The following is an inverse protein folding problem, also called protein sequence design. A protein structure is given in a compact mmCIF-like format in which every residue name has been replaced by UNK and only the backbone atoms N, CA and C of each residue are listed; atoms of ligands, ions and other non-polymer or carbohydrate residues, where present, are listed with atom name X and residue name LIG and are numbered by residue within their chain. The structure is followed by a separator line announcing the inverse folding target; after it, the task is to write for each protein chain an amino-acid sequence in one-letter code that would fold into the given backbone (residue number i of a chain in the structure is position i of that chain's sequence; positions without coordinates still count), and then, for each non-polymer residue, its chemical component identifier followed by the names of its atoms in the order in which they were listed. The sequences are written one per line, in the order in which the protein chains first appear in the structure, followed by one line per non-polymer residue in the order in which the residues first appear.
data_IF_601772991960
#
_entry.id   IF_601772991960
#
_cell.length_a   1.000
_cell.length_b   1.000
_cell.length_c   1.000
_cell.angle_alpha   90.00
_cell.angle_beta   90.00
_cell.angle_gamma   90.00
#
_symmetry.space_group_name_H-M   'P 1'
#
loop_
_entity.id
_entity.type
_entity.pdbx_description
1 polymer ?
#
# COMPACT_ATOMS: atom_id res chain seq x y z
N UNK A 1 42.18 -20.21 -6.65
CA UNK A 1 43.05 -20.37 -5.12
C UNK A 1 41.96 -19.83 -4.56
N UNK A 2 40.96 -20.54 -3.71
CA UNK A 2 40.01 -19.85 -3.24
C UNK A 2 40.81 -20.25 -1.67
N UNK A 3 40.54 -18.89 -0.83
CA UNK A 3 41.56 -18.88 0.29
C UNK A 3 40.38 -19.62 1.58
N UNK A 4 40.39 -20.02 2.71
CA UNK A 4 39.22 -20.38 3.64
C UNK A 4 39.04 -19.18 4.56
N UNK A 5 38.29 -18.84 4.40
CA UNK A 5 37.90 -17.57 5.76
C UNK A 5 37.50 -17.94 6.89
N UNK A 6 38.36 -18.10 7.94
CA UNK A 6 37.85 -18.57 9.26
C UNK A 6 36.76 -17.72 10.00
N UNK A 7 36.12 -18.36 10.49
CA UNK A 7 35.24 -17.96 11.58
C UNK A 7 34.97 -16.91 12.75
N UNK A 8 36.05 -16.70 12.99
CA UNK A 8 36.37 -15.71 13.92
C UNK A 8 36.18 -13.80 14.07
N UNK A 9 36.07 -13.20 12.89
CA UNK A 9 36.03 -12.13 12.17
C UNK A 9 34.53 -11.45 12.54
N UNK A 10 33.71 -12.07 13.10
CA UNK A 10 32.10 -11.73 12.91
C UNK A 10 31.55 -10.75 13.75
N UNK A 11 32.33 -10.35 14.83
CA UNK A 11 32.10 -9.50 16.25
C UNK A 11 32.56 -8.38 16.15
N UNK A 12 32.93 -7.57 15.31
CA UNK A 12 33.36 -6.22 15.56
C UNK A 12 32.15 -5.68 14.71
N UNK A 13 31.21 -5.11 15.85
CA UNK A 13 30.33 -4.10 15.52
C UNK A 13 30.56 -2.56 16.01
N UNK A 14 31.77 -1.95 15.70
CA UNK A 14 32.15 -0.74 16.18
C UNK A 14 31.22 -0.11 14.92
N UNK A 15 30.94 1.24 15.70
CA UNK A 15 30.21 2.25 15.56
C UNK A 15 30.98 3.61 14.17
N UNK A 16 32.53 3.09 14.41
CA UNK A 16 33.42 3.56 14.01
C UNK A 16 34.15 2.86 11.90
N UNK A 17 33.23 2.32 11.50
CA UNK A 17 33.38 1.31 10.59
C UNK A 17 32.88 2.38 9.51
N UNK A 18 33.72 2.36 8.37
CA UNK A 18 32.79 3.38 7.15
C UNK A 18 32.09 2.52 6.26
N UNK A 19 30.93 3.44 6.31
CA UNK A 19 30.11 2.97 5.79
C UNK A 19 29.78 2.07 4.29
N UNK A 20 31.84 2.08 3.64
CA UNK A 20 31.47 1.60 2.01
C UNK A 20 32.45 -0.02 3.41
N UNK A 21 32.64 0.23 3.82
CA UNK A 21 33.26 -1.10 4.58
C UNK A 21 32.02 -1.78 5.02
N UNK A 22 31.39 -1.46 5.76
CA UNK A 22 29.75 -2.58 6.38
C UNK A 22 28.87 -2.57 5.29
N UNK A 23 28.72 -2.26 4.02
CA UNK A 23 28.23 -2.93 2.83
C UNK A 23 29.08 -3.79 2.56
N UNK A 24 30.26 -3.76 2.66
CA UNK A 24 31.01 -5.46 2.03
C UNK A 24 31.20 -6.51 2.82
N UNK A 25 31.02 -5.77 4.46
CA UNK A 25 30.91 -7.15 5.38
C UNK A 25 29.39 -7.93 4.98
N UNK A 26 28.65 -6.60 4.87
CA UNK A 26 27.07 -7.48 4.47
C UNK A 26 26.56 -8.10 3.51
N UNK A 27 27.77 -7.74 2.22
CA UNK A 27 27.48 -8.89 1.01
C UNK A 27 28.09 -10.02 1.44
N UNK A 28 29.49 -10.22 2.11
CA UNK A 28 30.08 -11.29 2.47
C UNK A 28 29.46 -12.06 3.43
N UNK A 29 28.48 -11.56 4.64
CA UNK A 29 27.81 -12.13 5.43
C UNK A 29 26.67 -12.82 4.71
N UNK A 30 25.77 -12.45 3.30
CA UNK A 30 24.47 -12.41 3.14
C UNK A 30 25.48 -13.38 1.80
N UNK A 31 26.49 -13.66 1.72
CA UNK A 31 27.32 -14.69 0.11
C UNK A 31 27.15 -15.99 1.25
N UNK A 32 27.78 -15.68 2.54
CA UNK A 32 28.12 -17.43 3.40
C UNK A 32 26.69 -17.44 3.53
N UNK A 33 25.87 -16.79 4.10
CA UNK A 33 24.46 -17.27 4.10
C UNK A 33 23.71 -18.07 3.54
N UNK A 34 23.43 -17.81 1.87
CA UNK A 34 23.25 -18.30 0.66
C UNK A 34 23.74 -19.96 0.62
N UNK A 35 25.52 -20.00 1.09
CA UNK A 35 26.11 -21.06 0.64
C UNK A 35 25.94 -21.91 1.51
N UNK A 36 25.69 -21.72 3.12
CA UNK A 36 25.14 -22.14 4.17
C UNK A 36 23.64 -23.11 3.99
N UNK A 37 22.38 -21.85 3.63
CA UNK A 37 21.09 -22.17 2.86
C UNK A 37 21.04 -23.44 2.05
N UNK A 38 22.13 -23.08 0.78
CA UNK A 38 22.45 -24.39 -0.03
C UNK A 38 22.79 -25.65 0.44
N UNK A 39 24.02 -25.58 1.60
CA UNK A 39 24.44 -26.61 2.18
C UNK A 39 22.81 -27.77 3.05
N UNK A 40 22.32 -26.82 3.62
CA UNK A 40 21.09 -27.05 4.31
C UNK A 40 19.92 -27.54 3.60
N UNK A 41 19.52 -26.72 2.17
CA UNK A 41 18.63 -27.56 1.46
C UNK A 41 19.14 -28.36 1.19
N UNK A 42 20.43 -29.34 0.60
CA UNK A 42 20.94 -30.18 0.30
C UNK A 42 20.78 -31.26 1.29
N UNK A 43 21.15 -31.54 2.55
CA UNK A 43 21.51 -32.01 3.82
C UNK A 43 19.51 -32.07 3.67
N UNK A 44 18.87 -31.05 4.46
CA UNK A 44 17.22 -31.73 4.27
C UNK A 44 16.68 -32.11 2.91
N UNK A 45 16.86 -32.72 2.07
CA UNK A 45 16.57 -33.31 0.48
C UNK A 45 16.94 -34.65 0.96
N UNK A 46 18.63 -34.69 1.48
CA UNK A 46 18.86 -36.28 2.13
C UNK A 46 18.38 -36.77 3.35
N UNK A 47 17.52 -35.90 4.15
CA UNK A 47 17.53 -36.25 5.52
C UNK A 47 15.65 -36.23 5.43
N UNK A 48 15.27 -36.07 4.18
CA UNK A 48 13.63 -36.71 3.98
C UNK A 48 13.77 -37.31 2.80
N UNK A 49 13.76 -38.65 2.84
CA UNK A 49 13.11 -39.22 1.16
C UNK A 49 11.57 -39.25 1.01
N UNK A 50 10.86 -38.87 2.05
CA UNK A 50 9.75 -39.12 1.47
C UNK A 50 8.68 -38.14 0.53
N UNK A 51 9.71 -37.37 -0.11
CA UNK A 51 9.11 -36.36 -1.44
C UNK A 51 9.53 -37.30 -2.79
N UNK A 52 10.40 -38.39 -2.86
CA UNK A 52 10.64 -38.49 -3.89
C UNK A 52 10.69 -39.91 -3.94
N UNK A 53 10.25 -40.44 -3.00
CA UNK A 53 9.69 -41.96 -3.09
C UNK A 53 8.47 -42.13 -4.83
N UNK A 54 8.66 -42.46 -5.56
CA UNK A 54 7.44 -42.97 -6.88
C UNK A 54 6.49 -43.51 -6.23
N UNK A 55 5.41 -42.53 -5.66
CA UNK A 55 3.67 -42.77 -5.46
C UNK A 55 3.37 -43.98 -6.09
N UNK A 56 3.70 -44.89 -5.92
CA UNK A 56 3.09 -46.19 -7.13
C UNK A 56 1.45 -46.15 -6.71
N UNK A 57 0.83 -44.79 -7.98
CA UNK A 57 -0.68 -44.58 -7.37
C UNK A 57 -1.13 -45.62 -8.84
N UNK A 58 -1.76 -46.78 -8.19
CA UNK A 58 -2.38 -47.82 -8.71
C UNK A 58 -4.38 -47.75 -7.91
N UNK A 59 -5.38 -47.92 -9.38
CA UNK A 59 -7.12 -48.51 -9.15
C UNK A 59 -6.65 -49.18 -7.97
N UNK A 60 -7.89 -48.57 -7.32
CA UNK A 60 -8.35 -49.31 -6.02
C UNK A 60 -9.55 -50.22 -6.38
N UNK A 61 -10.06 -51.11 -5.76
CA UNK A 61 -10.82 -51.92 -5.89
C UNK A 61 -12.05 -51.38 -5.79
N UNK A 62 -13.04 -51.12 -6.41
CA UNK A 62 -14.52 -50.80 -6.47
C UNK A 62 -14.57 -49.23 -7.05
N UNK A 63 -13.31 -48.58 -7.29
CA UNK A 63 -13.11 -47.44 -7.73
C UNK A 63 -13.31 -47.12 -8.98
N UNK A 64 -14.01 -46.29 -9.64
CA UNK A 64 -14.38 -45.98 -11.13
C UNK A 64 -13.13 -45.44 -11.71
N UNK A 65 -12.87 -45.18 -12.95
CA UNK A 65 -11.66 -44.79 -13.53
C UNK A 65 -12.07 -43.09 -13.31
N UNK A 66 -12.81 -42.35 -13.24
CA UNK A 66 -12.67 -41.28 -12.94
C UNK A 66 -12.24 -40.67 -11.98
N UNK A 67 -12.63 -41.17 -10.56
CA UNK A 67 -12.42 -40.76 -8.96
C UNK A 67 -10.58 -41.04 -9.31
N UNK A 68 -10.08 -42.52 -9.54
CA UNK A 68 -8.85 -42.23 -10.00
C UNK A 68 -8.28 -41.67 -10.54
N UNK A 69 -8.04 -41.17 -11.68
CA UNK A 69 -7.74 -39.94 -12.61
C UNK A 69 -7.58 -38.69 -11.46
N UNK A 70 -8.90 -38.47 -10.77
CA UNK A 70 -9.00 -37.17 -10.05
C UNK A 70 -7.99 -36.85 -8.65
N UNK A 71 -8.25 -38.14 -8.06
CA UNK A 71 -6.81 -38.72 -6.85
C UNK A 71 -5.58 -38.44 -7.64
N UNK A 72 -5.11 -38.89 -8.73
CA UNK A 72 -3.65 -38.73 -9.61
C UNK A 72 -3.70 -37.47 -9.49
N UNK A 73 -4.57 -36.83 -9.98
CA UNK A 73 -4.20 -35.40 -10.45
C UNK A 73 -3.80 -34.41 -8.77
N UNK A 74 -4.56 -34.65 -7.71
CA UNK A 74 -4.55 -34.08 -6.45
C UNK A 74 -3.34 -34.24 -5.95
N UNK A 75 -2.92 -35.52 -6.24
CA UNK A 75 -1.82 -35.81 -5.60
C UNK A 75 -0.54 -35.19 -6.57
N UNK A 76 -0.37 -34.83 -7.51
CA UNK A 76 0.61 -34.12 -8.13
C UNK A 76 0.59 -32.79 -7.95
N UNK A 77 -0.87 -32.55 -7.73
CA UNK A 77 -1.09 -30.66 -8.22
C UNK A 77 -0.07 -30.03 -7.47
N UNK A 78 0.25 -30.56 -6.35
CA UNK A 78 1.63 -29.47 -5.16
C UNK A 78 2.77 -29.60 -5.50
N UNK A 79 2.86 -30.95 -6.56
CA UNK A 79 4.48 -31.10 -7.08
C UNK A 79 4.46 -30.04 -8.70
N UNK A 80 3.27 -30.01 -9.49
CA UNK A 80 2.85 -29.07 -10.51
C UNK A 80 3.37 -27.65 -10.18
N UNK A 81 2.95 -27.37 -9.09
CA UNK A 81 2.44 -26.07 -8.50
C UNK A 81 3.64 -25.39 -7.99
N UNK A 82 4.81 -26.54 -7.51
CA UNK A 82 6.33 -26.12 -7.21
C UNK A 82 6.72 -25.94 -7.82
N UNK A 83 7.38 -27.08 -9.20
CA UNK A 83 7.76 -26.86 -10.57
C UNK A 83 7.40 -25.57 -11.51
N UNK A 84 5.93 -25.11 -11.63
CA UNK A 84 5.53 -23.45 -11.99
C UNK A 84 6.10 -22.79 -11.43
N UNK A 85 6.03 -22.68 -10.15
CA UNK A 85 6.66 -21.73 -9.21
C UNK A 85 8.64 -21.57 -9.57
N UNK A 86 9.04 -22.63 -9.35
CA UNK A 86 10.48 -22.63 -10.13
C UNK A 86 10.87 -22.15 -11.15
N UNK A 87 10.03 -22.61 -12.55
CA UNK A 87 10.12 -21.87 -13.85
C UNK A 87 9.69 -20.40 -13.54
N UNK A 88 9.00 -19.67 -12.97
CA UNK A 88 8.73 -18.12 -13.17
C UNK A 88 8.77 -17.80 -11.94
N UNK A 89 9.89 -17.32 -11.50
CA UNK A 89 10.07 -16.48 -10.53
C UNK A 89 9.92 -15.12 -10.31
N UNK A 90 8.43 -14.94 -9.80
CA UNK A 90 8.02 -13.84 -9.49
C UNK A 90 9.22 -12.84 -9.31
N UNK A 91 9.49 -11.73 -9.54
CA UNK A 91 10.58 -10.81 -9.26
C UNK A 91 10.20 -10.33 -7.98
N UNK A 92 10.83 -9.89 -7.12
CA UNK A 92 10.94 -9.39 -5.60
C UNK A 92 9.83 -8.65 -5.39
N UNK A 93 9.82 -7.60 -6.44
CA UNK A 93 9.01 -6.23 -6.09
C UNK A 93 7.27 -7.05 -6.86
N UNK A 94 7.10 -8.07 -7.30
CA UNK A 94 5.39 -8.69 -7.65
C UNK A 94 5.17 -9.48 -6.27
N UNK A 95 6.58 -9.70 -5.44
CA UNK A 95 6.49 -10.77 -4.39
C UNK A 95 5.44 -10.01 -3.07
N UNK A 96 6.79 -8.62 -2.86
CA UNK A 96 5.91 -7.74 -1.82
C UNK A 96 4.69 -6.86 -2.13
N UNK A 97 4.31 -6.77 -3.52
CA UNK A 97 3.15 -6.06 -3.44
C UNK A 97 2.39 -6.73 -3.30
N UNK A 98 2.34 -8.53 -3.92
CA UNK A 98 1.26 -9.02 -3.58
C UNK A 98 0.73 -9.27 -2.08
N UNK A 99 2.10 -9.30 -1.25
CA UNK A 99 1.88 -9.40 0.57
C UNK A 99 1.59 -8.41 1.22
N UNK A 100 1.70 -6.72 0.13
CA UNK A 100 1.24 -5.51 0.62
C UNK A 100 -0.40 -5.50 0.49
N UNK A 101 -0.82 -6.14 -0.86
CA UNK A 101 -2.05 -6.52 -0.64
C UNK A 101 -3.03 -7.33 -0.12
N UNK A 102 -2.15 -8.60 0.52
CA UNK A 102 -2.65 -9.19 1.16
C UNK A 102 -3.31 -8.31 2.50
N UNK A 103 -2.25 -7.81 3.60
CA UNK A 103 -1.96 -7.64 4.24
C UNK A 103 -3.00 -6.05 4.65
N UNK A 104 -3.16 -5.56 3.29
CA UNK A 104 -3.85 -4.61 3.56
C UNK A 104 -5.85 -4.83 3.45
N UNK A 105 -6.00 -5.80 2.80
CA UNK A 105 -7.01 -6.60 2.79
C UNK A 105 -7.36 -7.46 4.02
N UNK A 106 -6.57 -7.43 5.18
CA UNK A 106 -6.66 -8.15 6.22
C UNK A 106 -6.86 -6.99 7.43
N UNK A 107 -6.31 -6.17 7.03
CA UNK A 107 -6.54 -4.36 7.52
C UNK A 107 -7.66 -4.08 7.70
N UNK A 108 -8.48 -4.02 6.79
CA UNK A 108 -9.38 -3.83 6.29
C UNK A 108 -10.98 -4.67 6.75
N UNK A 109 -10.46 -6.27 6.84
CA UNK A 109 -11.74 -6.81 7.97
C UNK A 109 -11.25 -6.67 8.83
N UNK A 110 -9.82 -6.94 9.66
CA UNK A 110 -9.90 -6.30 11.38
C UNK A 110 -10.28 -5.34 11.55
N UNK A 111 -9.97 -3.86 10.72
CA UNK A 111 -10.75 -2.71 10.78
C UNK A 111 -12.26 -2.79 10.64
N UNK A 112 -12.91 -3.64 10.21
CA UNK A 112 -14.36 -3.88 10.16
C UNK A 112 -14.62 -4.49 11.46
N UNK A 113 -13.83 -5.45 11.68
CA UNK A 113 -14.41 -6.45 12.80
C UNK A 113 -13.59 -5.52 14.36
N UNK A 114 -12.98 -4.84 14.26
CA UNK A 114 -12.94 -3.94 15.60
C UNK A 114 -14.11 -2.58 15.16
N UNK A 115 -14.69 -2.18 14.13
CA UNK A 115 -15.54 -1.28 14.11
C UNK A 115 -16.99 -1.87 14.69
N UNK A 116 -17.58 -3.07 14.15
CA UNK A 116 -18.59 -3.57 14.38
C UNK A 116 -18.38 -5.03 14.69
N UNK A 117 -17.56 -5.59 14.99
CA UNK A 117 -17.44 -6.67 15.55
C UNK A 117 -17.18 -7.04 17.58
N UNK A 118 -18.88 -7.05 17.81
CA UNK A 118 -19.10 -7.25 19.03
C UNK A 118 -21.37 -6.52 18.89
N UNK A 119 -21.35 -5.97 18.28
CA UNK A 119 -22.58 -6.12 18.11
C UNK A 119 -23.31 -7.04 16.64
N UNK A 120 -23.71 -7.98 17.57
CA UNK A 120 -25.15 -8.49 16.74
C UNK A 120 -26.21 -8.25 16.15
N UNK A 121 -26.68 -8.88 15.55
CA UNK A 121 -28.42 -8.07 14.85
C UNK A 121 -28.88 -7.79 15.79
N UNK A 122 -29.05 -8.79 17.10
CA UNK A 122 -29.92 -9.07 18.23
C UNK A 122 -30.04 -7.98 18.97
N UNK A 123 -28.59 -7.33 19.45
CA UNK A 123 -27.73 -6.51 20.45
C UNK A 123 -28.38 -4.93 19.46
N UNK A 124 -28.86 -5.06 17.97
CA UNK A 124 -29.06 -3.72 17.33
C UNK A 124 -30.67 -2.76 18.17
N UNK A 125 -30.53 -2.59 18.94
CA UNK A 125 -31.85 -1.44 19.11
C UNK A 125 -31.98 -0.08 18.72
N UNK A 126 -33.17 0.01 18.23
CA UNK A 126 -33.69 1.39 17.78
C UNK A 126 -33.90 2.27 18.90
N UNK A 127 -33.34 2.74 19.38
CA UNK A 127 -33.59 3.99 20.84
C UNK A 127 -33.99 5.15 19.80
N UNK A 128 -35.30 5.18 18.57
CA UNK A 128 -35.65 6.44 18.02
C UNK A 128 -36.56 7.25 18.63
N UNK A 129 -35.97 8.56 18.87
CA UNK A 129 -37.15 9.65 20.06
C UNK A 129 -38.52 10.02 19.43
N UNK A 130 -39.44 9.82 20.12
CA UNK A 130 -41.00 10.66 19.41
C UNK A 130 -40.47 12.12 18.95
N UNK A 131 -40.43 12.04 17.81
CA UNK A 131 -40.27 13.11 16.42
C UNK A 131 -38.85 13.21 15.86
N UNK A 132 -38.01 12.86 15.97
CA UNK A 132 -37.07 12.35 14.95
C UNK A 132 -37.47 11.60 13.57
N UNK A 133 -37.38 12.70 12.77
CA UNK A 133 -37.79 12.55 11.24
C UNK A 133 -36.09 11.53 11.38
N UNK A 134 -36.57 10.97 10.36
CA UNK A 134 -35.43 10.39 9.95
C UNK A 134 -34.30 11.05 8.83
N UNK A 135 -33.11 11.38 9.42
CA UNK A 135 -32.45 12.29 8.26
C UNK A 135 -32.83 11.81 6.86
N UNK A 136 -32.56 13.06 6.20
CA UNK A 136 -32.79 12.44 4.61
C UNK A 136 -31.71 11.73 3.85
N UNK A 137 -31.43 10.72 3.14
CA UNK A 137 -30.92 9.90 2.73
C UNK A 137 -29.64 10.76 2.23
N UNK A 138 -28.34 10.11 2.76
CA UNK A 138 -27.34 11.18 1.93
C UNK A 138 -27.00 11.12 0.24
N UNK A 139 -27.13 12.55 -0.04
CA UNK A 139 -27.74 12.98 -1.38
C UNK A 139 -25.61 12.95 -1.72
N UNK A 140 -25.76 12.05 -3.08
CA UNK A 140 -24.21 12.08 -3.24
C UNK A 140 -24.09 12.73 -4.72
N UNK A 141 -23.30 13.98 -3.77
CA UNK A 141 -22.97 15.38 -4.69
C UNK A 141 -22.02 14.89 -5.24
N UNK A 142 -20.97 14.03 -5.37
CA UNK A 142 -20.15 13.68 -6.35
C UNK A 142 -20.50 12.77 -7.57
N UNK A 143 -20.51 13.40 -8.85
CA UNK A 143 -20.81 12.21 -9.95
C UNK A 143 -19.70 11.43 -9.72
N UNK A 144 -20.02 10.04 -10.28
CA UNK A 144 -19.46 9.42 -10.32
C UNK A 144 -18.38 9.07 -11.46
N UNK A 145 -17.17 9.04 -11.38
CA UNK A 145 -15.90 8.94 -12.11
C UNK A 145 -16.00 7.84 -13.64
N UNK A 146 -16.48 8.07 -14.40
CA UNK A 146 -16.51 7.62 -15.58
C UNK A 146 -15.41 6.95 -15.98
N UNK A 147 -15.30 5.51 -16.57
CA UNK A 147 -14.48 5.00 -17.02
C UNK A 147 -14.76 4.22 -18.22
N UNK A 148 -13.70 4.02 -19.24
CA UNK A 148 -13.79 3.54 -20.56
C UNK A 148 -14.90 5.62 -21.78
N UNK A 149 -15.18 4.22 -22.41
CA UNK A 149 -16.24 5.43 -23.54
C UNK A 149 -17.05 6.31 -22.81
N UNK A 150 -17.63 5.87 -21.25
CA UNK A 150 -18.62 6.80 -20.56
C UNK A 150 -17.33 8.30 -20.36
N UNK A 151 -16.49 8.55 -20.34
CA UNK A 151 -15.18 9.69 -19.62
C UNK A 151 -15.65 10.74 -21.27
N UNK A 152 -15.66 10.22 -22.23
CA UNK A 152 -16.04 11.39 -23.25
C UNK A 152 -17.33 12.05 -23.34
N UNK A 153 -18.16 10.74 -23.21
CA UNK A 153 -19.32 11.62 -22.88
C UNK A 153 -19.90 12.39 -21.41
N UNK A 154 -19.37 11.99 -20.09
CA UNK A 154 -19.12 12.56 -19.14
C UNK A 154 -18.97 14.28 -19.60
N UNK A 155 -18.12 14.21 -20.39
CA UNK A 155 -16.65 15.38 -20.65
C UNK A 155 -17.50 16.33 -21.07
N UNK A 156 -18.23 15.97 -22.74
CA UNK A 156 -19.00 16.32 -23.14
C UNK A 156 -20.72 17.00 -22.46
N UNK A 157 -20.90 16.49 -21.12
CA UNK A 157 -22.25 16.50 -20.66
C UNK A 157 -21.51 17.89 -19.91
N UNK A 158 -20.86 17.44 -19.09
CA UNK A 158 -20.46 18.88 -18.30
C UNK A 158 -19.77 19.69 -19.03
N UNK A 159 -19.16 20.18 -20.49
CA UNK A 159 -18.70 21.26 -20.93
C UNK A 159 -19.93 21.95 -21.42
N UNK A 160 -21.15 21.24 -21.88
CA UNK A 160 -22.39 21.46 -22.07
C UNK A 160 -22.85 22.31 -21.21
N UNK A 161 -23.01 21.90 -19.64
CA UNK A 161 -23.63 21.87 -18.52
C UNK A 161 -22.52 23.69 -18.04
N UNK A 162 -20.99 23.79 -18.20
CA UNK A 162 -20.28 24.56 -17.93
C UNK A 162 -20.73 26.26 -18.80
N UNK A 163 -21.14 25.75 -20.03
CA UNK A 163 -21.50 26.57 -21.62
C UNK A 163 -22.77 27.46 -20.94
N UNK A 164 -23.95 26.89 -20.07
CA UNK A 164 -25.06 27.27 -19.91
C UNK A 164 -25.11 28.18 -18.47
N UNK A 165 -23.68 27.98 -17.39
CA UNK A 165 -23.16 28.54 -16.35
C UNK A 165 -22.35 29.69 -16.53
N UNK A 166 -21.93 29.52 -17.84
CA UNK A 166 -21.34 31.05 -17.91
C UNK A 166 -22.09 32.10 -18.40
N UNK A 167 -23.38 32.32 -18.17
CA UNK A 167 -24.37 33.05 -18.97
C UNK A 167 -24.58 33.92 -17.63
N UNK A 168 -23.90 33.29 -16.08
CA UNK A 168 -24.11 34.50 -15.48
C UNK A 168 -22.71 34.75 -14.37
N UNK A 169 -22.32 36.08 -15.03
CA UNK A 169 -21.36 36.44 -14.28
C UNK A 169 -19.79 36.40 -14.84
N UNK A 170 -19.62 37.96 -15.50
CA UNK A 170 -18.43 37.97 -15.59
C UNK A 170 -17.37 38.25 -14.55
N UNK A 171 -16.41 37.16 -14.42
CA UNK A 171 -15.27 37.10 -13.77
C UNK A 171 -14.39 37.72 -14.59
N UNK A 172 -13.00 38.50 -13.63
CA UNK A 172 -12.30 39.71 -13.65
C UNK A 172 -11.58 38.94 -14.20
N UNK A 173 -10.66 39.16 -15.40
CA UNK A 173 -9.40 38.33 -15.52
C UNK A 173 -8.14 38.07 -14.52
N UNK A 174 -8.42 39.03 -13.79
CA UNK A 174 -7.23 39.46 -12.65
C UNK A 174 -7.61 38.26 -11.53
N UNK A 175 -9.04 38.11 -11.03
CA UNK A 175 -9.09 36.91 -10.53
C UNK A 175 -9.27 35.52 -10.87
N UNK A 176 -9.35 35.04 -12.12
CA UNK A 176 -8.93 33.90 -12.73
C UNK A 176 -7.26 33.68 -12.66
N UNK A 177 -5.98 34.52 -13.06
CA UNK A 177 -4.89 34.53 -12.69
C UNK A 177 -4.77 34.50 -11.07
N UNK A 178 -5.50 35.03 -10.31
CA UNK A 178 -5.05 34.70 -9.23
C UNK A 178 -5.50 33.10 -8.42
N UNK A 179 -6.42 32.72 -9.52
CA UNK A 179 -7.33 31.14 -9.01
C UNK A 179 -6.07 30.23 -9.44
N UNK A 180 -5.48 30.34 -10.45
CA UNK A 180 -4.09 30.20 -11.08
C UNK A 180 -2.96 29.38 -10.30
N UNK A 181 -2.50 30.48 -9.92
CA UNK A 181 -1.81 30.72 -8.83
C UNK A 181 -1.56 30.06 -7.64
N UNK A 182 -3.28 30.56 -7.34
CA UNK A 182 -3.73 29.97 -5.65
C UNK A 182 -3.34 27.97 -5.99
N UNK A 183 -3.73 27.74 -7.21
CA UNK A 183 -3.53 26.14 -7.59
C UNK A 183 -2.20 25.58 -7.49
N UNK A 184 -1.34 26.30 -8.38
CA UNK A 184 -0.02 25.98 -8.64
C UNK A 184 0.95 26.01 -7.42
N UNK A 185 0.68 27.41 -6.53
CA UNK A 185 1.17 27.18 -5.16
C UNK A 185 0.96 25.92 -4.12
N UNK A 186 -0.70 25.53 -4.40
CA UNK A 186 -0.93 24.42 -3.57
C UNK A 186 -0.48 23.21 -4.39
N UNK A 187 -0.45 22.76 -5.25
CA UNK A 187 0.41 22.06 -6.13
C UNK A 187 1.74 21.93 -5.46
N UNK A 188 2.53 22.36 -5.89
CA UNK A 188 3.94 22.87 -4.77
C UNK A 188 4.20 22.08 -3.72
N UNK A 189 3.20 22.82 -2.81
CA UNK A 189 3.17 22.51 -1.23
C UNK A 189 2.97 20.97 -1.19
N UNK A 190 1.73 20.09 -2.12
CA UNK A 190 1.58 18.53 -1.69
C UNK A 190 2.85 18.14 -2.38
N UNK A 191 3.79 18.48 -3.12
CA UNK A 191 4.83 17.54 -3.81
C UNK A 191 5.87 18.14 -2.56
N UNK A 192 6.06 18.85 -2.11
CA UNK A 192 7.28 18.58 -0.73
C UNK A 192 7.47 17.73 0.12
N UNK A 193 8.34 17.43 0.90
CA UNK A 193 8.74 16.78 1.98
C UNK A 193 8.29 17.23 3.22
N UNK A 194 7.87 15.98 4.06
CA UNK A 194 7.01 17.10 5.36
C UNK A 194 7.71 17.56 6.24
N UNK A 195 8.93 17.53 6.49
CA UNK A 195 9.89 18.16 6.67
C UNK A 195 10.21 19.89 5.98
N UNK A 196 10.25 20.03 5.19
CA UNK A 196 9.83 21.06 4.30
C UNK A 196 8.79 22.06 4.38
N UNK A 197 7.74 21.16 4.60
CA UNK A 197 6.47 21.83 4.54
C UNK A 197 6.59 22.36 6.06
N UNK A 198 6.89 21.71 6.93
CA UNK A 198 6.92 22.40 8.47
C UNK A 198 7.74 23.23 8.71
N UNK A 199 9.05 23.65 7.67
CA UNK A 199 9.70 24.77 8.12
C UNK A 199 9.07 25.80 7.26
N UNK A 200 8.02 25.85 6.23
CA UNK A 200 7.40 27.00 5.58
C UNK A 200 6.40 27.19 6.44
N UNK A 201 5.70 26.30 7.12
CA UNK A 201 4.42 26.85 8.20
C UNK A 201 4.78 27.74 9.32
N UNK A 202 6.15 27.32 9.93
CA UNK A 202 6.93 27.71 10.97
C UNK A 202 7.68 29.10 10.44
N UNK A 203 8.17 29.33 9.35
CA UNK A 203 8.00 30.85 8.30
C UNK A 203 7.04 31.63 8.11
N UNK A 204 6.11 30.65 8.56
CA UNK A 204 4.84 31.63 7.80
C UNK A 204 3.88 32.54 9.17
N UNK A 205 4.60 31.32 10.61
CA UNK A 205 3.56 31.67 11.48
C UNK A 205 4.62 32.92 12.03
N UNK A 206 5.95 32.81 12.02
CA UNK A 206 6.87 33.63 12.28
C UNK A 206 6.33 35.37 11.61
N UNK A 207 5.92 34.98 10.76
CA UNK A 207 5.84 36.38 9.93
C UNK A 207 4.66 37.33 10.01
N UNK A 208 3.64 36.07 10.24
CA UNK A 208 2.05 36.49 11.13
C UNK A 208 2.11 37.01 12.68
N UNK A 209 2.61 36.21 13.35
CA UNK A 209 3.25 37.00 14.51
C UNK A 209 4.07 38.37 15.03
N UNK A 210 5.03 38.37 13.75
CA UNK A 210 5.82 39.22 13.89
C UNK A 210 5.00 41.04 13.45
N UNK A 211 4.17 40.19 12.47
CA UNK A 211 3.13 41.52 11.38
C UNK A 211 2.32 41.78 12.72
N UNK A 212 1.22 40.56 13.66
CA UNK A 212 0.38 41.12 14.86
C UNK A 212 0.91 42.20 15.27
N UNK A 213 2.26 42.01 15.93
CA UNK A 213 2.81 42.48 17.08
C UNK A 213 3.12 43.81 16.30
N UNK A 214 3.63 44.40 15.26
CA UNK A 214 3.86 45.67 15.03
C UNK A 214 2.38 46.14 14.73
N UNK A 215 1.52 45.77 14.17
CA UNK A 215 0.24 45.85 14.25
C UNK A 215 -0.54 46.54 15.36
N UNK A 216 -0.25 45.68 16.52
CA UNK A 216 -0.57 45.84 18.27
C UNK A 216 -0.07 46.97 18.76
N UNK A 217 1.44 47.50 18.23
CA UNK A 217 2.24 48.39 18.39
C UNK A 217 1.89 49.55 17.72
N UNK A 218 1.35 49.66 16.68
CA UNK A 218 1.03 51.00 16.11
C UNK A 218 -0.75 51.15 16.18
N UNK A 219 -1.36 50.44 17.00
CA UNK A 219 -2.76 50.22 17.45
C UNK A 219 -2.85 51.26 18.79
N UNK A 220 -1.72 50.63 19.73
CA UNK A 220 -1.27 51.29 20.98
C UNK A 220 -0.77 52.97 20.70
N UNK A 221 0.42 52.96 19.63
CA UNK A 221 0.62 54.40 19.38
C UNK A 221 0.07 55.33 18.76
N UNK A 222 -1.39 54.77 18.69
CA UNK A 222 -2.78 55.57 17.57
C UNK A 222 -3.75 55.98 18.94
N UNK A 223 -3.85 55.25 20.11
CA UNK A 223 -4.51 55.60 21.54
C UNK A 223 -4.13 56.23 22.20
#
# INVERSE_FOLDING_TARGET
MDLPVSKEDTNVRDDDTPKGFTRLFKYKEMAIKKQQEKKEAKMNAKNNPITTAKKNITIQPGERLKDFVQRVEHEYQQEMVSAYKSTKSASESKRRNREKRKQKKLEKIQKEKELYGGRDFDDLKDNVKFGEVADAPPIFSKLPKARGRGKEILEQKTKQQEENEDSKGYESEEDENMKLLKASHKRKIQNMSAAARAQLDYERERAIAAYRAKKAEKMAQNA
#
